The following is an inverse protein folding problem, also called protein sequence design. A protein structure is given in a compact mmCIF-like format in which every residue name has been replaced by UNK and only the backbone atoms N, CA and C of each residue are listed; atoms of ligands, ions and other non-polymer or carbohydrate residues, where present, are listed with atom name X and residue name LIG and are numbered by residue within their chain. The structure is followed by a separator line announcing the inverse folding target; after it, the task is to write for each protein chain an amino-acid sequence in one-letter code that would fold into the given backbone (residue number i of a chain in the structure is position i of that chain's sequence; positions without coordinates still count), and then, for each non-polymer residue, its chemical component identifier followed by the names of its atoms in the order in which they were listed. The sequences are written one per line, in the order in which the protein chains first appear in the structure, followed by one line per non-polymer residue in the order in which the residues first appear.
data_IF_768952952225
#
_entry.id   IF_768952952225
#
_cell.length_a   1.000
_cell.length_b   1.000
_cell.length_c   1.000
_cell.angle_alpha   90.00
_cell.angle_beta   90.00
_cell.angle_gamma   90.00
#
_symmetry.space_group_name_H-M   'P 1'
#
loop_
_entity.id
_entity.type
_entity.pdbx_description
1 polymer ?
#
# COMPACT_ATOMS: atom_id res chain seq x y z
N UNK A 1 -7.03 -31.13 6.72
CA UNK A 1 -7.17 -29.74 6.39
C UNK A 1 -6.38 -28.57 7.19
N UNK A 2 -5.14 -28.39 6.28
CA UNK A 2 -4.41 -27.13 6.98
C UNK A 2 -4.62 -25.88 6.04
N UNK A 3 -5.37 -25.07 6.41
CA UNK A 3 -5.66 -23.22 5.69
C UNK A 3 -5.22 -22.73 6.80
N UNK A 4 -4.83 -22.24 7.26
CA UNK A 4 -4.61 -21.12 8.20
C UNK A 4 -2.70 -21.14 8.22
N UNK A 5 -2.36 -20.49 7.51
CA UNK A 5 -0.48 -20.16 7.75
C UNK A 5 -0.14 -19.17 7.12
N UNK A 6 -1.54 -18.28 5.97
CA UNK A 6 -1.22 -17.29 5.21
C UNK A 6 -2.44 -16.05 5.85
N UNK A 7 -3.54 -16.36 6.20
CA UNK A 7 -4.07 -15.44 6.78
C UNK A 7 -3.41 -14.35 7.64
N UNK A 8 -1.98 -15.23 8.08
CA UNK A 8 -1.30 -14.07 9.23
C UNK A 8 -0.63 -13.50 8.86
N UNK A 9 -0.01 -13.76 7.67
CA UNK A 9 0.86 -12.59 6.81
C UNK A 9 0.59 -11.95 5.41
N UNK A 10 0.87 -10.79 5.27
CA UNK A 10 0.61 -9.77 4.54
C UNK A 10 1.71 -9.32 3.78
N UNK A 11 2.00 -9.11 2.18
CA UNK A 11 3.01 -8.62 1.99
C UNK A 11 2.42 -7.28 1.66
N UNK A 12 3.40 -5.73 1.82
CA UNK A 12 2.86 -4.41 1.73
C UNK A 12 2.66 -4.16 -0.06
N UNK A 13 1.57 -3.88 -0.78
CA UNK A 13 1.85 -3.77 -1.64
C UNK A 13 1.60 -1.89 -2.63
N UNK A 14 0.97 -1.47 -1.44
CA UNK A 14 1.33 -0.03 -1.67
C UNK A 14 1.40 0.72 -0.57
N UNK A 15 1.92 1.96 -0.41
CA UNK A 15 2.50 3.35 0.64
C UNK A 15 1.32 4.47 0.27
N UNK A 16 0.73 4.66 1.25
CA UNK A 16 -0.38 5.98 1.36
C UNK A 16 0.09 6.85 1.74
N UNK A 17 -0.18 8.31 1.09
CA UNK A 17 0.45 9.34 1.29
C UNK A 17 -0.26 9.72 2.55
N UNK A 18 -0.30 10.71 3.99
CA UNK A 18 -1.01 11.17 4.44
C UNK A 18 -2.87 11.44 4.75
N UNK A 19 -2.73 12.38 3.00
CA UNK A 19 -3.68 12.80 2.69
C UNK A 19 -4.80 12.25 2.40
N UNK A 20 -3.98 11.14 1.40
CA UNK A 20 -5.29 9.48 0.91
C UNK A 20 -5.74 8.49 1.87
N UNK A 21 -4.33 8.55 3.24
CA UNK A 21 -4.65 8.24 4.19
C UNK A 21 -6.22 8.46 5.10
N UNK A 22 -6.37 9.94 4.79
CA UNK A 22 -7.63 10.37 5.62
C UNK A 22 -8.64 9.94 4.51
N UNK A 23 -8.37 10.40 2.82
CA UNK A 23 -9.64 10.04 2.52
C UNK A 23 -10.08 8.29 2.51
N UNK A 24 -8.92 7.75 2.43
CA UNK A 24 -9.74 6.08 3.08
C UNK A 24 -10.43 6.36 4.54
N UNK A 25 -10.22 6.39 5.17
CA UNK A 25 -10.69 6.59 6.52
C UNK A 25 -12.00 7.31 5.99
N UNK A 26 -12.44 8.33 5.62
CA UNK A 26 -13.65 9.28 5.45
C UNK A 26 -14.17 8.24 4.44
N UNK A 27 -13.58 7.02 3.24
CA UNK A 27 -14.53 6.51 2.45
C UNK A 27 -15.35 5.06 3.70
N UNK A 28 -14.49 5.24 4.48
CA UNK A 28 -14.78 3.90 5.88
C UNK A 28 -13.80 2.54 4.98
N UNK A 29 -13.09 2.74 4.64
CA UNK A 29 -12.27 1.38 4.12
C UNK A 29 -10.81 1.30 5.26
N UNK A 30 -11.09 2.58 5.65
CA UNK A 30 -10.21 2.08 7.43
C UNK A 30 -10.91 2.24 8.40
N UNK A 31 -10.80 1.68 9.54
CA UNK A 31 -11.59 1.70 11.00
C UNK A 31 -11.17 3.15 11.42
N UNK A 32 -12.66 3.97 12.09
CA UNK A 32 -12.55 5.24 12.82
C UNK A 32 -11.46 5.52 13.65
N UNK A 33 -11.21 4.24 14.18
CA UNK A 33 -9.86 4.02 15.46
C UNK A 33 -9.04 4.31 14.94
N UNK A 34 -8.50 4.07 13.40
CA UNK A 34 -6.94 4.44 13.03
C UNK A 34 -6.53 5.56 13.32
N UNK A 35 -5.36 5.68 13.98
CA UNK A 35 -4.43 6.70 14.15
C UNK A 35 -3.68 6.96 12.94
N UNK A 36 -3.70 8.03 12.39
CA UNK A 36 -3.04 8.34 10.98
C UNK A 36 -1.33 9.14 11.75
N UNK A 37 -0.36 9.00 11.85
CA UNK A 37 0.89 9.28 12.29
C UNK A 37 1.24 10.79 10.96
N UNK A 38 0.14 12.03 11.35
CA UNK A 38 0.34 12.93 10.23
C UNK A 38 1.60 13.99 10.15
N UNK A 39 2.34 13.62 11.19
CA UNK A 39 3.41 14.43 11.30
C UNK A 39 5.19 13.53 11.61
N UNK A 40 5.43 12.04 10.99
CA UNK A 40 6.53 11.44 11.19
C UNK A 40 6.66 11.17 9.83
N UNK A 41 5.66 11.18 9.18
CA UNK A 41 5.99 11.18 7.14
C UNK A 41 6.48 12.29 6.59
N UNK A 42 6.41 13.37 7.21
CA UNK A 42 6.67 14.70 6.43
C UNK A 42 8.13 15.26 6.19
N UNK A 43 9.45 14.55 6.38
CA UNK A 43 10.49 14.79 6.46
C UNK A 43 11.30 14.50 5.73
N UNK A 44 11.78 13.52 4.75
CA UNK A 44 12.39 12.50 4.40
C UNK A 44 11.87 12.81 2.90
N UNK A 45 12.30 13.75 1.78
CA UNK A 45 12.51 14.18 0.78
C UNK A 45 11.33 13.96 -0.20
N UNK A 46 10.79 15.26 0.12
CA UNK A 46 10.76 15.39 -1.16
C UNK A 46 11.45 15.81 -2.40
N UNK A 47 11.96 14.95 -2.63
CA UNK A 47 12.98 14.63 -3.76
C UNK A 47 13.22 13.49 -4.16
N UNK A 48 12.13 12.54 -4.68
CA UNK A 48 12.01 11.54 -5.06
C UNK A 48 11.19 12.07 -6.65
N UNK A 49 11.11 13.02 -7.53
CA UNK A 49 10.84 12.86 -8.67
C UNK A 49 12.13 12.09 -9.71
N UNK A 50 11.88 10.72 -9.19
CA UNK A 50 12.30 10.17 -10.46
C UNK A 50 10.90 9.51 -10.63
N UNK A 51 11.15 8.60 -12.28
CA UNK A 51 10.28 8.09 -12.33
C UNK A 51 9.92 6.95 -11.49
N UNK A 52 9.19 6.74 -10.49
CA UNK A 52 8.82 5.18 -9.45
C UNK A 52 8.90 3.97 -10.22
N UNK A 53 9.84 3.77 -10.83
CA UNK A 53 10.04 2.20 -11.32
C UNK A 53 9.75 0.95 -10.08
N UNK A 54 8.81 1.32 -9.57
CA UNK A 54 8.59 0.30 -8.48
C UNK A 54 7.05 -0.30 -8.38
N UNK A 55 6.45 -0.11 -10.10
CA UNK A 55 5.15 -0.67 -10.68
C UNK A 55 5.73 -1.47 -11.31
N UNK A 56 5.14 -3.12 -10.04
CA UNK A 56 5.23 -4.17 -11.12
C UNK A 56 4.32 -4.22 -12.02
N UNK A 57 5.06 -4.27 -13.50
CA UNK A 57 4.10 -4.58 -14.62
C UNK A 57 3.97 -6.00 -14.85
N UNK A 58 2.64 -6.45 -14.76
CA UNK A 58 1.97 -7.39 -14.71
C UNK A 58 2.28 -7.44 -16.37
N UNK A 59 3.29 -8.36 -17.05
CA UNK A 59 3.06 -8.13 -18.69
C UNK A 59 1.62 -9.73 -19.07
N UNK A 60 1.01 -9.13 -19.92
CA UNK A 60 0.35 -10.21 -20.34
C UNK A 60 0.53 -11.54 -20.66
N UNK A 61 1.76 -11.66 -21.25
CA UNK A 61 2.64 -13.03 -21.41
C UNK A 61 2.80 -13.63 -20.46
N UNK A 62 2.62 -13.36 -19.07
CA UNK A 62 2.51 -14.38 -17.92
C UNK A 62 1.65 -14.94 -17.90
N UNK A 63 0.24 -14.53 -18.00
CA UNK A 63 -1.07 -15.31 -18.19
C UNK A 63 -1.16 -16.37 -18.62
N UNK A 64 -0.51 -16.81 -20.01
CA UNK A 64 -0.41 -18.29 -20.75
C UNK A 64 0.45 -19.17 -20.17
N UNK A 65 1.08 -19.12 -19.25
CA UNK A 65 1.86 -19.41 -18.68
C UNK A 65 1.69 -20.97 -17.30
N UNK A 66 0.06 -20.38 -16.96
CA UNK A 66 -0.14 -21.04 -16.24
C UNK A 66 -1.01 -22.61 -16.41
#
# INVERSE_FOLDING_TARGET
MLLGGEDDKADVILKYVPDEARLLKAYGELPESTRLNEGIAGGLDEEDDGPGDDYIEFEDEDIDKL
#
